data_IF_998989082236
#
_entry.id   IF_998989082236
#
_cell.length_a   1.000
_cell.length_b   1.000
_cell.length_c   1.000
_cell.angle_alpha   90.00
_cell.angle_beta   90.00
_cell.angle_gamma   90.00
#
_symmetry.space_group_name_H-M   'P 1'
#
loop_
_entity.id
_entity.type
_entity.pdbx_description
1 polymer ?
#
# COMPACT_ATOMS: atom_id res chain seq x y z
N UNK A 1 8.82 -13.51 30.71
CA UNK A 1 9.53 -14.59 29.91
C UNK A 1 8.73 -13.97 28.21
N UNK A 2 9.35 -13.32 27.75
CA UNK A 2 8.80 -12.18 26.73
C UNK A 2 9.51 -13.28 24.99
N UNK A 3 10.46 -13.79 25.14
CA UNK A 3 11.26 -14.18 24.19
C UNK A 3 11.04 -15.83 23.64
N UNK A 4 10.22 -16.79 23.92
CA UNK A 4 10.31 -17.84 24.03
C UNK A 4 8.74 -17.85 22.60
N UNK A 5 7.60 -17.07 22.74
CA UNK A 5 6.50 -17.35 21.88
C UNK A 5 6.25 -15.86 21.29
N UNK A 6 6.89 -15.19 21.39
CA UNK A 6 6.76 -14.21 20.24
C UNK A 6 8.50 -13.49 19.76
N UNK A 7 8.80 -14.06 18.71
CA UNK A 7 9.89 -13.66 17.44
C UNK A 7 9.40 -12.61 16.97
N UNK A 8 10.57 -11.44 17.64
CA UNK A 8 11.03 -10.10 17.91
C UNK A 8 11.12 -9.99 15.90
N UNK A 9 11.64 -10.68 15.41
CA UNK A 9 12.69 -10.63 13.96
C UNK A 9 11.24 -11.53 13.11
N UNK A 10 10.13 -12.40 13.59
CA UNK A 10 9.36 -12.69 12.87
C UNK A 10 7.99 -11.93 12.31
N UNK A 11 7.75 -10.90 13.65
CA UNK A 11 7.23 -9.75 13.76
C UNK A 11 7.50 -8.64 12.77
N UNK A 12 8.81 -8.14 13.22
CA UNK A 12 9.60 -7.54 12.18
C UNK A 12 9.28 -7.71 10.61
N UNK A 13 9.60 -9.47 10.12
CA UNK A 13 9.03 -9.14 8.87
C UNK A 13 8.12 -9.61 8.60
N UNK A 14 6.98 -9.80 9.69
CA UNK A 14 5.26 -9.72 8.83
C UNK A 14 4.80 -7.84 9.12
N UNK A 15 5.57 -7.55 10.02
CA UNK A 15 4.98 -5.67 9.74
C UNK A 15 5.99 -5.43 8.26
N UNK A 16 7.10 -5.41 7.81
CA UNK A 16 7.73 -4.87 6.50
C UNK A 16 7.00 -5.73 5.43
N UNK A 17 6.56 -7.23 5.57
CA UNK A 17 5.63 -7.73 5.03
C UNK A 17 4.49 -7.13 4.16
N UNK A 18 3.87 -6.89 5.20
CA UNK A 18 2.23 -6.16 5.07
C UNK A 18 2.57 -4.76 4.58
N UNK A 19 3.34 -4.21 4.84
CA UNK A 19 4.05 -2.79 4.43
C UNK A 19 4.25 -2.99 2.78
N UNK A 20 5.10 -4.30 2.35
CA UNK A 20 5.35 -4.33 1.09
C UNK A 20 3.94 -4.62 -0.01
N UNK A 21 2.98 -5.39 1.05
CA UNK A 21 2.14 -6.04 0.36
C UNK A 21 1.06 -4.78 0.05
N UNK A 22 1.20 -3.78 0.27
CA UNK A 22 0.18 -2.38 0.46
C UNK A 22 1.00 -2.09 -0.77
N UNK A 23 2.35 -1.76 -0.61
CA UNK A 23 2.59 -1.18 -2.12
C UNK A 23 2.86 -2.00 -3.46
N UNK A 24 2.31 -3.33 -3.31
CA UNK A 24 2.35 -3.69 -4.16
C UNK A 24 1.10 -3.92 -4.49
N UNK A 25 0.21 -4.25 -4.03
CA UNK A 25 -1.22 -4.14 -4.13
C UNK A 25 -1.71 -2.49 -4.86
N UNK A 26 -1.05 -1.54 -4.41
CA UNK A 26 -0.95 -0.34 -5.35
C UNK A 26 0.00 0.06 -6.47
N UNK A 27 1.22 -0.99 -6.59
CA UNK A 27 1.36 -1.12 -8.04
C UNK A 27 0.79 -1.89 -8.56
N UNK A 28 -0.13 -2.90 -8.44
CA UNK A 28 -0.91 -3.69 -9.33
C UNK A 28 -2.12 -3.13 -9.83
N UNK A 29 -2.58 -2.06 -8.70
CA UNK A 29 -3.58 -1.20 -9.50
C UNK A 29 -3.48 -0.65 -10.12
N UNK A 30 -2.10 0.07 -9.96
CA UNK A 30 -1.95 1.35 -11.13
C UNK A 30 -1.12 0.45 -12.39
N UNK A 31 -0.94 -0.59 -12.41
CA UNK A 31 -0.55 -1.34 -13.43
C UNK A 31 -2.43 -1.39 -14.10
N UNK A 32 -2.94 -2.44 -13.83
CA UNK A 32 -4.27 -2.70 -14.24
C UNK A 32 -5.39 -1.09 -14.71
N UNK A 33 -4.62 -0.16 -14.18
CA UNK A 33 -5.67 0.96 -14.39
C UNK A 33 -4.93 1.83 -15.72
N UNK A 34 -3.85 1.18 -15.68
CA UNK A 34 -2.69 2.17 -16.92
C UNK A 34 -2.18 3.91 -16.25
N UNK A 35 -2.88 4.17 -15.29
CA UNK A 35 -3.11 5.63 -14.71
C UNK A 35 -1.89 5.33 -13.30
N UNK A 36 -1.09 6.74 -13.51
CA UNK A 36 -0.24 6.63 -12.47
C UNK A 36 -0.66 7.15 -10.92
N UNK A 37 -2.02 7.60 -10.97
CA UNK A 37 -3.49 8.21 -9.54
C UNK A 37 -4.25 6.91 -10.18
N UNK A 38 -4.30 6.44 -8.91
CA UNK A 38 -5.52 5.65 -8.61
C UNK A 38 -6.84 5.35 -7.69
N UNK A 39 -6.48 6.85 -7.24
CA UNK A 39 -7.36 6.83 -6.21
C UNK A 39 -7.57 8.57 -6.14
N UNK A 40 -9.15 8.63 -6.28
CA UNK A 40 -9.92 9.68 -6.19
C UNK A 40 -10.13 10.42 -4.62
N UNK A 41 -9.31 9.57 -3.58
CA UNK A 41 -9.16 10.04 -2.64
C UNK A 41 -8.13 10.69 -2.45
N UNK A 42 -7.12 10.55 -2.93
CA UNK A 42 -5.48 10.97 -2.51
C UNK A 42 -5.84 12.39 -3.23
N UNK A 43 -6.31 12.64 -4.65
CA UNK A 43 -6.03 13.63 -5.40
C UNK A 43 -8.07 14.38 -5.73
N UNK A 44 -8.98 14.12 -4.65
CA UNK A 44 -9.86 15.04 -5.35
C UNK A 44 -10.02 16.06 -5.90
N UNK A 45 -9.14 17.27 -5.83
CA UNK A 45 -9.26 18.13 -6.77
C UNK A 45 -8.39 17.85 -7.74
N UNK A 46 -7.27 17.05 -7.81
CA UNK A 46 -7.20 16.51 -9.31
C UNK A 46 -7.66 15.86 -10.37
N UNK A 47 -8.89 15.44 -10.03
CA UNK A 47 -9.92 14.19 -10.57
C UNK A 47 -10.90 15.51 -11.29
N UNK A 48 -11.25 16.56 -10.06
CA UNK A 48 -12.06 17.47 -10.94
C UNK A 48 -11.13 18.70 -12.14
N UNK A 49 -10.43 18.47 -11.93
CA UNK A 49 -9.59 19.27 -13.46
C UNK A 49 -9.50 18.27 -14.91
N UNK A 50 -8.75 17.37 -14.38
CA UNK A 50 -9.30 15.73 -15.61
C UNK A 50 -10.68 16.13 -15.99
N UNK A 51 -11.89 15.95 -15.22
CA UNK A 51 -13.19 16.18 -15.48
C UNK A 51 -13.59 17.26 -15.90
N UNK A 52 -12.21 18.11 -16.82
CA UNK A 52 -12.73 19.70 -17.10
C UNK A 52 -12.74 19.85 -18.67
#
# INVERSE_FOLDING_TARGET
MLGINTNVASLTAQKNLSGSGIGLNNAIARLSSGLRVNSAKDDAAGLAIAER
#
